data_IF_641104761902
#
_entry.id   IF_641104761902
#
_cell.length_a   1.000
_cell.length_b   1.000
_cell.length_c   1.000
_cell.angle_alpha   90.00
_cell.angle_beta   90.00
_cell.angle_gamma   90.00
#
_symmetry.space_group_name_H-M   'P 1'
#
loop_
_entity.id
_entity.type
_entity.pdbx_description
1 polymer ?
#
# COMPACT_ATOMS: atom_id res chain seq x y z
N UNK A 1 4.16 -10.96 -13.46
CA UNK A 1 4.58 -9.97 -13.28
C UNK A 1 3.63 -9.06 -13.86
N UNK A 2 3.50 -8.02 -12.82
CA UNK A 2 2.32 -6.53 -12.87
C UNK A 2 2.33 -6.03 -14.31
N UNK A 3 1.74 -6.11 -14.86
CA UNK A 3 1.90 -4.72 -16.06
C UNK A 3 1.32 -3.25 -15.21
N UNK A 4 1.57 -1.72 -16.11
CA UNK A 4 0.71 -0.66 -15.62
C UNK A 4 -0.55 -0.41 -15.23
N UNK A 5 -1.58 -1.40 -15.85
CA UNK A 5 -2.66 -2.18 -15.64
C UNK A 5 -2.95 -2.49 -14.65
N UNK A 6 -2.25 -3.85 -14.15
CA UNK A 6 -2.54 -4.31 -12.84
C UNK A 6 -2.25 -3.27 -11.21
N UNK A 7 -0.98 -2.57 -11.91
CA UNK A 7 -0.77 -1.80 -10.78
C UNK A 7 -1.56 -0.87 -10.35
N UNK A 8 -2.20 0.04 -11.43
CA UNK A 8 -3.70 0.63 -11.56
C UNK A 8 -4.63 0.00 -10.58
N UNK A 9 -5.10 -1.29 -11.17
CA UNK A 9 -6.52 -2.19 -10.82
C UNK A 9 -5.63 -2.15 -9.27
N UNK A 10 -4.84 -2.57 -8.77
CA UNK A 10 -4.37 -2.93 -7.79
C UNK A 10 -4.80 -1.43 -6.59
N UNK A 11 -4.17 -0.66 -7.06
CA UNK A 11 -4.35 0.86 -6.37
C UNK A 11 -6.02 1.69 -6.54
N UNK A 12 -6.48 0.98 -7.25
CA UNK A 12 -8.01 0.91 -7.20
C UNK A 12 -8.50 0.22 -6.18
N UNK A 13 -8.12 -0.85 -6.02
CA UNK A 13 -9.06 -1.91 -5.26
C UNK A 13 -8.84 -1.31 -3.55
N UNK A 14 -7.17 -0.97 -3.59
CA UNK A 14 -6.80 -0.18 -2.25
C UNK A 14 -7.35 0.29 -1.97
N UNK A 15 -7.52 1.57 -2.94
CA UNK A 15 -8.84 2.57 -2.07
C UNK A 15 -10.23 2.35 -2.07
N UNK A 16 -10.39 1.33 -3.20
CA UNK A 16 -12.30 0.79 -2.47
C UNK A 16 -12.54 0.14 -1.27
N UNK A 17 -11.40 -0.52 -1.18
CA UNK A 17 -11.07 -1.47 0.07
C UNK A 17 -11.16 -0.15 1.50
N UNK A 18 -10.47 0.98 1.51
CA UNK A 18 -10.37 1.91 2.47
C UNK A 18 -9.29 1.50 2.81
N UNK A 19 -8.48 0.83 2.21
CA UNK A 19 -6.67 0.61 2.88
C UNK A 19 -6.06 2.21 2.98
N UNK A 20 -5.14 1.98 3.92
CA UNK A 20 -3.91 3.22 4.42
C UNK A 20 -3.21 3.49 2.79
N UNK A 21 -3.40 3.36 2.05
CA UNK A 21 -2.16 3.01 0.58
C UNK A 21 -2.21 1.61 -0.10
N UNK A 22 -0.95 1.78 -1.02
CA UNK A 22 -0.28 0.67 -2.11
C UNK A 22 1.19 0.91 -1.49
N UNK A 23 1.93 -0.19 -1.38
CA UNK A 23 3.71 -0.08 -1.44
C UNK A 23 3.57 -0.87 -2.67
N UNK A 24 4.50 -0.10 -3.44
CA UNK A 24 5.24 -0.57 -4.40
C UNK A 24 7.03 -0.96 -4.58
N UNK A 25 6.97 -2.34 -4.41
CA UNK A 25 8.53 -2.67 -4.53
C UNK A 25 9.09 -2.33 -5.23
N UNK A 26 10.45 -2.56 -5.72
CA UNK A 26 11.43 -2.26 -6.35
C UNK A 26 11.37 -1.05 -7.41
N UNK A 27 10.90 0.08 -7.23
CA UNK A 27 10.61 1.33 -8.15
C UNK A 27 11.62 1.83 -9.24
N UNK A 28 12.92 1.40 -8.55
CA UNK A 28 13.94 1.18 -9.32
C UNK A 28 14.20 0.60 -10.87
N UNK A 29 13.66 -0.41 -10.47
CA UNK A 29 13.10 -1.27 -12.02
C UNK A 29 11.86 -0.49 -12.99
N UNK A 30 11.27 0.12 -12.55
CA UNK A 30 10.55 0.32 -12.98
C UNK A 30 11.38 1.71 -14.62
N UNK A 31 10.63 2.05 -15.68
CA UNK A 31 10.84 3.28 -16.60
C UNK A 31 11.42 4.24 -16.54
N UNK A 32 12.41 4.18 -15.60
CA UNK A 32 12.76 5.75 -14.98
C UNK A 32 13.18 6.30 -16.25
N UNK A 33 13.86 6.25 -17.35
CA UNK A 33 14.71 6.95 -18.68
C UNK A 33 13.32 7.11 -19.37
N UNK A 34 12.32 6.18 -19.33
CA UNK A 34 11.07 6.57 -20.16
C UNK A 34 11.30 5.68 -21.71
N UNK A 35 12.06 4.96 -22.03
CA UNK A 35 12.46 4.21 -22.61
C UNK A 35 11.47 3.46 -23.61
N UNK A 36 10.63 3.05 -22.90
CA UNK A 36 9.76 2.06 -23.48
C UNK A 36 8.59 2.78 -23.54
N UNK A 37 8.55 4.36 -24.60
CA UNK A 37 7.37 4.91 -24.77
C UNK A 37 6.13 5.56 -24.43
N UNK A 38 6.47 4.78 -22.59
CA UNK A 38 5.15 5.53 -21.73
C UNK A 38 5.75 6.95 -20.99
N UNK A 39 7.06 7.22 -21.41
CA UNK A 39 7.08 8.20 -20.13
C UNK A 39 8.00 7.74 -19.35
N UNK A 40 8.64 8.27 -17.78
CA UNK A 40 9.14 7.99 -16.89
C UNK A 40 8.56 7.50 -15.96
N UNK A 41 8.94 6.60 -15.01
CA UNK A 41 8.03 5.76 -14.20
C UNK A 41 6.64 5.89 -14.25
N UNK A 42 6.44 5.05 -15.59
CA UNK A 42 5.00 4.63 -15.37
C UNK A 42 4.02 4.19 -14.68
N UNK A 43 5.33 3.01 -13.87
CA UNK A 43 4.22 2.80 -12.81
C UNK A 43 3.73 3.40 -11.09
N UNK A 44 4.55 3.98 -11.25
CA UNK A 44 4.38 5.61 -10.12
C UNK A 44 3.06 6.21 -10.33
N UNK A 45 3.33 6.61 -11.97
CA UNK A 45 2.19 7.31 -12.46
C UNK A 45 0.78 6.85 -12.69
N UNK A 46 0.69 4.93 -12.38
CA UNK A 46 -0.17 4.47 -12.41
C UNK A 46 -1.07 4.40 -11.05
N UNK A 47 -0.28 4.49 -10.03
CA UNK A 47 -0.80 4.69 -8.57
C UNK A 47 -1.39 6.35 -8.86
N UNK A 48 -0.05 7.26 -8.87
CA UNK A 48 -0.67 8.29 -9.05
C UNK A 48 -1.87 8.82 -9.04
N UNK A 49 -1.82 8.26 -10.62
CA UNK A 49 -2.96 8.76 -11.42
C UNK A 49 -4.56 9.01 -10.56
N UNK A 50 -4.88 7.66 -9.33
CA UNK A 50 -5.78 7.17 -8.50
C UNK A 50 -6.10 8.05 -7.87
N UNK A 51 -4.97 8.76 -7.26
CA UNK A 51 -5.73 9.78 -6.63
C UNK A 51 -6.37 11.19 -6.81
N UNK A 52 -5.81 11.28 -8.52
CA UNK A 52 -6.28 12.01 -9.21
C UNK A 52 -7.80 12.43 -9.54
N UNK A 53 -8.12 10.97 -9.33
CA UNK A 53 -9.52 10.32 -10.09
C UNK A 53 -10.53 10.76 -9.20
N UNK A 54 -9.73 10.89 -7.68
CA UNK A 54 -10.95 11.22 -6.21
C UNK A 54 -11.80 12.34 -5.97
N UNK A 55 -11.70 13.31 -7.46
CA UNK A 55 -11.72 15.14 -6.71
C UNK A 55 -13.05 15.29 -6.68
N UNK A 56 -13.86 14.76 -6.22
CA UNK A 56 -15.56 15.30 -5.67
C UNK A 56 -14.85 16.43 -4.78
N UNK A 57 -15.29 17.78 -5.29
CA UNK A 57 -14.88 18.92 -4.62
C UNK A 57 -15.68 19.16 -3.23
N UNK A 58 -14.47 18.34 -2.54
CA UNK A 58 -14.88 18.77 -0.88
C UNK A 58 -14.92 20.31 -0.72
N UNK A 59 -15.81 21.02 -0.17
CA UNK A 59 -16.40 22.17 -0.24
C UNK A 59 -15.34 22.89 0.86
N UNK A 60 -14.18 23.96 0.69
CA UNK A 60 -13.41 24.33 1.60
C UNK A 60 -14.36 25.15 2.52
N UNK A 61 -14.72 24.35 3.97
CA UNK A 61 -15.08 25.02 4.70
C UNK A 61 -13.69 25.95 5.90
N UNK A 62 -13.41 27.02 5.87
CA UNK A 62 -12.29 27.52 6.13
C UNK A 62 -12.31 27.75 8.38
N UNK A 63 -11.50 26.77 8.92
CA UNK A 63 -11.49 26.43 10.24
C UNK A 63 -10.19 27.22 10.54
N UNK A 64 -10.11 28.30 11.70
CA UNK A 64 -8.94 29.17 12.08
C UNK A 64 -7.55 28.35 12.15
N UNK A 65 -6.96 29.38 12.31
CA UNK A 65 -5.05 28.60 12.49
C UNK A 65 -4.83 28.94 13.77
N UNK A 66 -5.31 27.82 14.59
CA UNK A 66 -4.56 27.99 16.35
C UNK A 66 -3.24 27.52 16.28
N UNK A 67 -2.13 28.58 16.76
CA UNK A 67 -0.85 28.19 16.70
C UNK A 67 -0.73 27.75 17.77
N UNK A 68 -0.86 26.09 18.35
CA UNK A 68 -0.04 25.88 19.38
C UNK A 68 1.07 24.90 18.66
N UNK A 69 2.28 25.53 19.34
CA UNK A 69 3.55 24.46 18.96
C UNK A 69 3.49 23.34 19.85
N UNK A 70 2.57 22.56 19.44
CA UNK A 70 2.40 20.63 20.09
C UNK A 70 3.67 19.98 20.12
N UNK A 71 4.13 19.99 21.03
CA UNK A 71 5.38 19.39 21.08
C UNK A 71 4.75 17.71 21.17
N UNK A 72 4.55 17.64 20.15
CA UNK A 72 4.04 16.26 19.62
C UNK A 72 5.00 15.40 20.29
N UNK A 73 4.49 14.13 21.27
CA UNK A 73 5.16 12.95 21.40
C UNK A 73 5.13 12.46 20.16
N UNK A 74 6.39 12.50 19.44
CA UNK A 74 6.84 11.86 18.22
C UNK A 74 6.16 9.91 18.24
N UNK A 75 4.79 10.21 17.63
CA UNK A 75 4.42 8.46 17.02
C UNK A 75 5.14 9.03 15.81
N UNK A 76 6.28 7.62 15.92
CA UNK A 76 7.24 7.48 15.38
C UNK A 76 5.87 6.13 14.15
N UNK A 77 5.99 6.06 13.12
CA UNK A 77 5.38 5.27 12.43
C UNK A 77 6.13 4.21 12.06
N UNK A 78 5.59 3.32 12.55
CA UNK A 78 6.21 1.77 12.43
C UNK A 78 5.30 0.74 11.29
N UNK A 79 6.26 0.16 10.89
CA UNK A 79 5.81 -0.33 9.56
C UNK A 79 5.73 -1.95 9.70
N UNK A 80 5.07 -2.83 9.75
CA UNK A 80 5.21 -4.12 10.05
C UNK A 80 4.39 -4.84 8.48
N UNK A 81 5.58 -5.57 8.11
CA UNK A 81 5.64 -6.52 7.23
C UNK A 81 5.23 -7.65 7.35
N UNK A 82 4.21 -8.30 6.46
CA UNK A 82 3.64 -9.85 7.30
C UNK A 82 3.93 -10.02 5.51
N UNK A 83 4.68 -11.59 5.44
CA UNK A 83 4.49 -12.69 4.46
C UNK A 83 3.18 -13.05 4.66
N UNK A 84 2.59 -13.48 3.32
CA UNK A 84 1.18 -13.87 3.43
C UNK A 84 0.92 -14.91 3.41
N UNK A 85 2.11 -16.17 2.79
CA UNK A 85 2.39 -17.06 3.18
C UNK A 85 2.30 -17.99 4.37
N UNK A 86 2.61 -17.10 5.01
CA UNK A 86 2.99 -17.61 6.31
C UNK A 86 1.99 -18.29 7.81
N UNK A 87 0.69 -18.49 7.29
CA UNK A 87 -0.33 -19.37 7.64
C UNK A 87 -0.08 -21.16 6.66
N UNK A 88 0.70 -20.96 5.85
CA UNK A 88 1.56 -22.44 5.31
C UNK A 88 2.40 -22.82 6.29
N UNK A 89 2.87 -21.96 6.68
CA UNK A 89 4.22 -22.79 7.29
C UNK A 89 4.01 -23.69 8.36
N UNK A 90 4.75 -24.63 8.92
CA UNK A 90 4.52 -25.33 9.83
C UNK A 90 4.72 -25.11 11.53
N UNK A 91 4.71 -26.02 12.20
CA UNK A 91 5.39 -25.45 13.43
C UNK A 91 5.21 -24.28 14.12
N UNK A 92 5.97 -23.46 14.56
CA UNK A 92 6.30 -22.21 15.08
C UNK A 92 6.44 -21.33 14.40
N UNK A 93 6.63 -21.77 13.27
CA UNK A 93 6.51 -20.67 12.56
C UNK A 93 5.82 -20.17 11.13
N UNK A 94 4.41 -20.84 11.67
CA UNK A 94 2.95 -20.56 10.92
C UNK A 94 2.68 -19.08 11.88
N UNK A 95 1.79 -18.20 11.26
CA UNK A 95 1.77 -17.17 11.66
C UNK A 95 0.37 -16.62 10.53
N UNK A 96 -1.06 -15.78 11.72
CA UNK A 96 -2.05 -15.70 11.19
C UNK A 96 -2.45 -14.14 11.87
N UNK A 97 -2.75 -13.20 10.56
CA UNK A 97 -3.12 -11.81 11.02
C UNK A 97 -3.25 -11.35 12.68
N UNK A 98 -4.45 -12.11 13.18
CA UNK A 98 -4.88 -12.50 14.50
C UNK A 98 -4.15 -12.34 15.49
N UNK A 99 -2.57 -12.40 15.69
CA UNK A 99 -1.49 -12.71 16.79
C UNK A 99 -0.81 -11.38 16.38
N UNK A 100 -0.74 -10.51 15.34
CA UNK A 100 -0.18 -9.46 15.60
C UNK A 100 -0.65 -8.21 17.26
N UNK A 101 -0.05 -7.57 17.94
CA UNK A 101 0.22 -6.88 18.53
C UNK A 101 -0.10 -5.47 17.88
N UNK A 102 -1.27 -4.95 17.93
CA UNK A 102 -2.06 -3.82 16.87
C UNK A 102 -1.32 -2.89 17.47
N UNK A 103 -1.30 -2.63 19.04
CA UNK A 103 -0.15 -1.86 19.38
C UNK A 103 1.37 -1.25 19.05
N UNK A 104 1.74 -2.22 18.64
CA UNK A 104 3.07 -2.27 18.19
C UNK A 104 3.22 -1.63 16.70
N UNK A 105 2.65 -1.82 15.84
CA UNK A 105 2.43 -1.26 14.04
C UNK A 105 1.30 -0.53 14.39
N UNK A 106 1.88 0.88 13.43
CA UNK A 106 1.34 1.76 12.96
C UNK A 106 0.50 1.22 11.55
N UNK A 107 1.14 0.59 10.61
CA UNK A 107 0.66 0.08 9.85
C UNK A 107 1.26 -1.36 9.43
N UNK A 108 0.34 -1.99 8.83
CA UNK A 108 0.35 -3.56 8.37
C UNK A 108 0.57 -3.49 7.06
N UNK A 109 1.82 -4.27 6.80
CA UNK A 109 2.16 -4.02 4.87
C UNK A 109 1.59 -5.48 4.48
N UNK A 110 1.05 -5.47 3.73
CA UNK A 110 0.78 -7.32 3.11
C UNK A 110 0.73 -7.54 1.90
N UNK A 111 1.58 -8.29 1.46
CA UNK A 111 2.00 -8.92 0.13
C UNK A 111 0.70 -9.03 -0.98
N UNK A 112 1.82 -8.74 -1.86
CA UNK A 112 0.45 -9.70 -3.35
C UNK A 112 -0.47 -10.68 -3.22
N UNK A 113 0.27 -11.58 -2.57
CA UNK A 113 -0.27 -12.87 -1.88
C UNK A 113 -1.22 -13.06 -1.43
N UNK A 114 -2.48 -12.70 -1.32
CA UNK A 114 -3.89 -11.81 -0.38
C UNK A 114 -4.45 -13.36 0.06
N UNK A 115 -3.92 -14.38 0.59
CA UNK A 115 -4.23 -15.20 1.52
C UNK A 115 -4.80 -14.71 3.11
N UNK A 116 -4.17 -14.21 3.29
CA UNK A 116 -4.33 -13.67 5.00
C UNK A 116 -4.93 -12.38 5.02
N UNK A 117 -5.41 -11.30 4.01
CA UNK A 117 -6.52 -10.22 4.48
C UNK A 117 -7.61 -10.79 3.64
N UNK A 118 -8.70 -10.41 4.57
CA UNK A 118 -10.31 -9.91 4.22
C UNK A 118 -10.40 -8.82 5.13
N UNK A 119 -11.64 -7.65 4.26
CA UNK A 119 -12.44 -6.97 5.02
C UNK A 119 -12.66 -7.07 6.17
N UNK A 120 -13.01 -9.22 6.99
CA UNK A 120 -13.24 -9.23 8.14
C UNK A 120 -12.26 -9.02 8.59
N UNK A 121 -11.17 -9.56 8.60
CA UNK A 121 -9.72 -9.49 9.01
C UNK A 121 -9.08 -8.16 9.57
N UNK A 122 -9.52 -6.98 8.54
CA UNK A 122 -8.78 -5.41 8.55
C UNK A 122 -10.19 -5.42 9.67
N UNK A 123 -11.79 -5.36 9.70
CA UNK A 123 -12.12 -4.83 10.96
C UNK A 123 -12.16 -5.48 12.16
N UNK A 124 -11.52 -6.82 12.31
CA UNK A 124 -11.26 -7.53 13.71
C UNK A 124 -9.78 -6.38 14.22
N UNK A 125 -8.83 -6.44 13.44
CA UNK A 125 -8.00 -5.78 13.84
C UNK A 125 -8.22 -4.12 14.18
N UNK A 126 -8.97 -3.79 13.27
CA UNK A 126 -9.53 -2.27 13.74
C UNK A 126 -9.89 -2.14 14.74
N UNK A 127 -10.97 -3.22 15.37
CA UNK A 127 -11.47 -3.14 16.55
C UNK A 127 -10.40 -3.12 17.95
N UNK A 128 -9.31 -3.46 17.54
CA UNK A 128 -8.56 -3.64 18.58
C UNK A 128 -7.29 -2.18 18.39
N UNK A 129 -7.25 -1.49 17.83
CA UNK A 129 -6.57 -0.53 16.79
C UNK A 129 -7.35 0.41 16.20
N UNK A 130 -8.36 0.97 16.29
CA UNK A 130 -9.15 2.09 15.28
C UNK A 130 -7.96 3.09 14.31
N UNK A 131 -7.13 3.17 14.47
CA UNK A 131 -6.06 4.17 14.09
C UNK A 131 -5.07 2.90 13.62
N UNK A 132 -5.09 1.82 13.20
CA UNK A 132 -4.56 0.83 12.43
C UNK A 132 -4.60 0.82 10.86
N UNK A 133 -3.75 1.33 10.35
CA UNK A 133 -3.50 1.47 8.67
C UNK A 133 -3.18 -0.19 7.75
N UNK A 134 -3.56 -0.37 6.80
CA UNK A 134 -2.99 -1.59 5.87
C UNK A 134 -2.37 -0.82 4.57
N UNK A 135 -1.60 -1.19 4.11
CA UNK A 135 -0.66 -1.05 2.74
C UNK A 135 -0.80 -2.53 2.05
N UNK A 136 -0.97 -2.12 0.82
CA UNK A 136 -0.91 -3.29 -0.22
C UNK A 136 0.37 -3.21 -0.54
N UNK A 137 1.33 -4.33 -0.91
CA UNK A 137 2.21 -4.35 -1.26
C UNK A 137 1.79 -4.72 -3.06
N UNK A 138 2.40 -3.95 -4.10
CA UNK A 138 2.35 -4.42 -5.73
C UNK A 138 3.67 -5.08 -6.26
N UNK A 139 3.75 -6.27 -6.24
CA UNK A 139 5.03 -6.45 -6.83
C UNK A 139 5.57 -5.74 -8.39
N UNK A 140 6.08 -5.10 -8.29
CA UNK A 140 6.67 -4.66 -9.86
C UNK A 140 7.75 -5.70 -10.09
N UNK A 141 7.51 -6.78 -10.51
CA UNK A 141 8.30 -7.30 -11.01
C UNK A 141 9.21 -7.19 -12.04
N UNK A 142 10.61 -7.98 -11.92
CA UNK A 142 11.90 -7.07 -12.94
C UNK A 142 11.13 -7.75 -14.18
N UNK A 143 10.17 -8.28 -14.97
CA UNK A 143 9.88 -8.28 -16.47
C UNK A 143 9.67 -7.01 -16.71
N UNK A 144 9.64 -5.93 -16.36
CA UNK A 144 9.00 -4.48 -16.49
C UNK A 144 11.37 -4.22 -16.83
N UNK A 145 11.75 -4.68 -16.95
CA UNK A 145 13.17 -4.71 -17.63
C UNK A 145 12.43 -4.14 -19.15
N UNK A 146 13.46 -3.23 -19.36
CA UNK A 146 13.52 -2.43 -20.62
C UNK A 146 14.02 -3.39 -21.75
N UNK A 147 14.03 -4.41 -21.24
CA UNK A 147 14.10 -5.88 -22.47
C UNK A 147 12.40 -6.08 -22.58
N UNK A 148 11.59 -5.74 -22.37
CA UNK A 148 10.22 -5.80 -22.68
C UNK A 148 9.51 -4.51 -23.67
N UNK A 149 10.89 -3.31 -24.05
CA UNK A 149 10.30 -2.51 -24.53
C UNK A 149 10.29 -3.21 -26.25
N UNK A 150 9.53 -3.74 -26.48
CA UNK A 150 9.03 -4.74 -27.71
C UNK A 150 9.68 -2.85 -28.97
N UNK A 151 10.55 -3.55 -29.77
CA UNK A 151 10.87 -3.20 -31.25
C UNK A 151 9.90 -3.09 -31.98
#
# INVERSE_FOLDING_TARGET
SDTVDDVALIARYANLQGLGGVTLSSVGQDDVDGRCGNGPYPLLHAVAGISNQNTIQETTTTQPVDNKRVRTNQVHNVFCSVNSNADTYYGSTQFTLDQIDTNLCTHIIIDHNNSLFSASVSDQLKSQNSDLKFLLTINSNENITIDQCQD
#
